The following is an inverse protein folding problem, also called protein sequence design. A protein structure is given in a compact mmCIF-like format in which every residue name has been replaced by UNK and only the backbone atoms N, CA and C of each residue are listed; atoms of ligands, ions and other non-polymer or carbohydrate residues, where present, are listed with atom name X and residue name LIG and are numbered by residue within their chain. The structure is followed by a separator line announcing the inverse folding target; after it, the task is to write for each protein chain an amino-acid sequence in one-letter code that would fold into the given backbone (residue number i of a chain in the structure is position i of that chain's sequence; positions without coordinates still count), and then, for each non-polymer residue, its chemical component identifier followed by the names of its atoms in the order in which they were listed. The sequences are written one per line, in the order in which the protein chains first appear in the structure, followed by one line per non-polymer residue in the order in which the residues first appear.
data_IF_483457511799
#
_entry.id   IF_483457511799
#
_cell.length_a   1.000
_cell.length_b   1.000
_cell.length_c   1.000
_cell.angle_alpha   90.00
_cell.angle_beta   90.00
_cell.angle_gamma   90.00
#
_symmetry.space_group_name_H-M   'P 1'
#
loop_
_entity.id
_entity.type
_entity.pdbx_description
1 polymer ?
#
# COMPACT_ATOMS: atom_id res chain seq x y z
N UNK A 1 -18.95 -10.12 -26.81
CA UNK A 1 -18.66 -11.07 -25.39
C UNK A 1 -17.01 -10.48 -25.13
N UNK A 2 -16.98 -11.07 -23.99
CA UNK A 2 -15.85 -10.76 -22.80
C UNK A 2 -14.91 -11.76 -22.91
N UNK A 3 -13.89 -11.94 -23.19
CA UNK A 3 -12.48 -12.45 -23.26
C UNK A 3 -11.81 -12.11 -21.72
N UNK A 4 -11.57 -13.19 -21.03
CA UNK A 4 -10.66 -13.50 -19.63
C UNK A 4 -9.00 -13.75 -20.01
N UNK A 5 -8.12 -12.95 -20.09
CA UNK A 5 -6.78 -13.49 -20.08
C UNK A 5 -5.90 -13.02 -19.21
N UNK A 6 -4.94 -13.31 -19.17
CA UNK A 6 -3.16 -12.71 -18.65
C UNK A 6 -3.00 -11.16 -19.38
N UNK A 7 -2.54 -10.70 -18.49
CA UNK A 7 -1.97 -9.44 -18.72
C UNK A 7 -0.23 -9.24 -19.63
N UNK A 8 -0.08 -10.54 -19.31
CA UNK A 8 1.73 -10.46 -19.45
C UNK A 8 1.76 -10.09 -20.44
N UNK A 9 1.34 -9.57 -22.03
CA UNK A 9 1.54 -9.45 -22.79
C UNK A 9 0.81 -7.75 -23.24
N UNK A 10 0.39 -7.39 -22.22
CA UNK A 10 -0.34 -6.18 -22.78
C UNK A 10 0.52 -4.71 -21.68
N UNK A 11 0.97 -4.25 -23.03
CA UNK A 11 1.74 -2.63 -22.85
C UNK A 11 1.42 -2.00 -21.66
N UNK A 12 2.41 -1.64 -20.60
CA UNK A 12 1.58 -0.65 -19.11
C UNK A 12 1.42 0.71 -19.65
N UNK A 13 1.03 1.13 -20.27
CA UNK A 13 0.58 2.53 -21.22
C UNK A 13 -0.87 1.93 -21.35
N UNK A 14 -1.10 0.41 -21.60
CA UNK A 14 -2.41 -0.12 -22.30
C UNK A 14 -3.37 -0.13 -20.31
N UNK A 15 -2.72 -0.49 -19.75
CA UNK A 15 -2.85 -0.87 -18.71
C UNK A 15 -3.05 -0.05 -17.74
N UNK A 16 -2.23 1.34 -17.73
CA UNK A 16 -2.62 2.73 -17.46
C UNK A 16 -4.02 3.40 -18.28
N UNK A 17 -3.89 3.62 -19.34
CA UNK A 17 -5.50 4.07 -19.86
C UNK A 17 -6.48 3.64 -19.42
N UNK A 18 -6.49 1.98 -19.38
CA UNK A 18 -7.69 1.38 -18.95
C UNK A 18 -8.06 1.86 -17.28
N UNK A 19 -6.70 1.38 -16.67
CA UNK A 19 -6.65 2.17 -14.91
C UNK A 19 -7.45 4.26 -15.13
N UNK A 20 -6.95 4.87 -15.55
CA UNK A 20 -7.51 6.29 -15.38
C UNK A 20 -8.92 6.16 -15.86
N UNK A 21 -9.29 5.67 -17.23
CA UNK A 21 -10.77 5.17 -17.57
C UNK A 21 -11.73 4.48 -16.45
N UNK A 22 -11.19 3.59 -15.32
CA UNK A 22 -12.04 3.14 -14.88
C UNK A 22 -12.17 3.83 -13.46
N UNK A 23 -11.39 4.34 -13.14
CA UNK A 23 -11.21 5.36 -11.67
C UNK A 23 -11.42 6.57 -12.27
N UNK A 24 -11.97 7.38 -13.62
CA UNK A 24 -12.60 8.28 -13.63
C UNK A 24 -13.64 8.98 -13.07
N UNK A 25 -14.24 8.37 -12.40
CA UNK A 25 -15.23 8.98 -11.52
C UNK A 25 -15.29 8.44 -9.71
N UNK A 26 -14.25 7.72 -9.49
CA UNK A 26 -13.28 7.35 -7.91
C UNK A 26 -13.72 8.41 -7.20
N UNK A 27 -14.08 8.01 -5.49
CA UNK A 27 -14.60 8.80 -4.81
C UNK A 27 -13.06 10.15 -4.50
N UNK A 28 -12.17 9.03 -4.25
CA UNK A 28 -11.09 9.79 -3.99
C UNK A 28 -10.10 10.12 -5.51
N UNK A 29 -10.15 11.22 -5.72
CA UNK A 29 -8.87 11.79 -7.36
C UNK A 29 -7.97 10.82 -7.16
N UNK A 30 -7.95 10.25 -8.46
CA UNK A 30 -6.47 9.75 -8.38
C UNK A 30 -6.23 9.90 -9.96
N UNK A 31 -4.73 10.69 -9.37
CA UNK A 31 -3.91 11.67 -10.51
C UNK A 31 -2.93 10.58 -10.15
N UNK A 32 -3.06 10.07 -10.94
CA UNK A 32 -1.63 8.31 -10.94
C UNK A 32 -1.01 8.51 -12.58
N UNK A 33 -0.15 9.86 -13.03
CA UNK A 33 0.64 9.48 -14.04
C UNK A 33 1.33 7.94 -14.44
N UNK A 34 1.33 7.66 -15.31
CA UNK A 34 2.27 6.36 -15.66
C UNK A 34 3.35 6.14 -14.99
N UNK A 35 4.33 6.62 -14.42
CA UNK A 35 5.64 6.45 -13.65
C UNK A 35 4.91 6.03 -12.09
N UNK A 36 4.28 6.96 -11.34
CA UNK A 36 3.10 6.69 -10.63
C UNK A 36 2.96 5.17 -9.97
N UNK A 37 2.34 4.89 -11.22
CA UNK A 37 1.78 3.54 -11.55
C UNK A 37 3.02 2.68 -11.62
N UNK A 38 3.73 2.58 -12.29
CA UNK A 38 4.94 1.59 -12.28
C UNK A 38 5.32 1.67 -10.96
N UNK A 39 5.88 2.57 -10.41
CA UNK A 39 6.28 2.91 -9.06
C UNK A 39 5.48 2.16 -7.71
N UNK A 40 4.47 2.48 -8.02
CA UNK A 40 3.26 1.57 -7.19
C UNK A 40 3.10 0.22 -7.25
N UNK A 41 2.95 -0.49 -8.61
CA UNK A 41 3.15 -1.56 -8.86
C UNK A 41 4.47 -2.51 -8.63
N UNK A 42 5.81 -1.97 -9.12
CA UNK A 42 6.80 -2.50 -8.89
C UNK A 42 7.39 -2.34 -6.99
N UNK A 43 6.59 -1.45 -6.08
CA UNK A 43 6.68 -1.38 -4.51
C UNK A 43 5.68 -2.80 -4.20
N UNK A 44 4.44 -2.86 -4.61
CA UNK A 44 3.81 -4.05 -4.55
C UNK A 44 4.03 -5.62 -5.32
N UNK A 45 4.71 -5.83 -5.58
CA UNK A 45 5.36 -6.78 -6.33
C UNK A 45 4.49 -7.17 -7.36
N UNK A 46 3.97 -6.56 -8.08
CA UNK A 46 2.86 -7.01 -9.87
C UNK A 46 3.80 -7.85 -10.22
N UNK A 47 3.01 -8.87 -10.62
CA UNK A 47 3.23 -9.91 -11.51
C UNK A 47 2.16 -10.27 -12.73
N UNK A 48 2.57 -10.12 -13.78
CA UNK A 48 1.47 -9.83 -15.16
C UNK A 48 1.26 -11.37 -15.30
N UNK A 49 2.04 -12.24 -15.19
CA UNK A 49 1.09 -13.48 -15.50
C UNK A 49 -0.02 -13.82 -14.86
N UNK A 50 0.41 -13.23 -13.33
CA UNK A 50 -0.69 -13.89 -11.95
C UNK A 50 -2.25 -12.72 -12.42
N UNK A 51 -1.88 -11.75 -13.76
CA UNK A 51 -3.05 -10.79 -13.57
C UNK A 51 -4.00 -10.96 -14.71
N UNK A 52 -4.90 -10.38 -14.01
CA UNK A 52 -6.25 -10.92 -15.47
C UNK A 52 -6.40 -9.55 -15.84
N UNK A 53 -7.12 -9.71 -17.79
CA UNK A 53 -7.38 -8.55 -18.46
C UNK A 53 -8.77 -9.38 -18.45
N UNK A 54 -9.71 -8.09 -18.86
CA UNK A 54 -11.27 -8.19 -19.41
C UNK A 54 -10.88 -7.50 -21.23
N UNK A 55 -11.18 -8.23 -21.82
CA UNK A 55 -11.17 -7.80 -22.97
C UNK A 55 -12.29 -7.68 -23.71
N UNK A 56 -12.82 -7.03 -25.00
CA UNK A 56 -13.69 -6.91 -25.84
C UNK A 56 -13.40 -7.75 -26.76
N UNK A 57 -14.78 -7.49 -27.86
CA UNK A 57 -14.60 -8.17 -28.82
C UNK A 57 -13.63 -7.97 -30.04
N UNK A 58 -13.11 -6.46 -30.48
CA UNK A 58 -12.36 -5.35 -30.53
C UNK A 58 -10.66 -6.06 -29.85
N UNK A 59 -10.64 -6.64 -29.09
CA UNK A 59 -9.52 -6.93 -28.26
C UNK A 59 -8.82 -5.87 -27.22
N UNK A 60 -9.84 -5.14 -27.06
CA UNK A 60 -9.40 -3.85 -26.47
C UNK A 60 -9.82 -4.36 -24.36
N UNK A 61 -8.88 -3.80 -23.80
CA UNK A 61 -8.73 -4.04 -22.32
C UNK A 61 -9.59 -3.02 -21.85
N UNK A 62 -10.88 -3.94 -21.18
CA UNK A 62 -11.91 -3.15 -20.61
C UNK A 62 -12.12 -3.04 -19.29
N UNK A 63 -11.37 -3.91 -18.45
CA UNK A 63 -11.25 -4.01 -17.01
C UNK A 63 -10.05 -4.85 -16.71
N UNK A 64 -9.16 -5.09 -15.55
CA UNK A 64 -8.27 -5.37 -15.09
C UNK A 64 -8.78 -5.93 -13.56
N UNK A 65 -7.83 -6.80 -13.41
CA UNK A 65 -7.22 -7.40 -11.65
C UNK A 65 -5.78 -7.23 -11.90
N UNK A 66 -5.48 -6.42 -11.11
CA UNK A 66 -3.65 -6.61 -11.07
C UNK A 66 -3.07 -7.31 -9.64
N UNK A 67 -2.26 -8.60 -9.72
CA UNK A 67 -1.81 -9.24 -8.68
C UNK A 67 -0.60 -9.10 -8.58
N UNK A 68 0.14 -9.18 -7.17
CA UNK A 68 1.34 -9.47 -6.79
C UNK A 68 1.35 -10.81 -6.43
N UNK A 69 2.39 -11.18 -6.26
CA UNK A 69 2.88 -13.09 -5.43
C UNK A 69 3.75 -12.18 -4.38
N UNK A 70 3.73 -12.90 -3.55
CA UNK A 70 5.14 -12.77 -2.66
C UNK A 70 4.55 -14.00 -1.28
N UNK A 71 5.80 -14.51 -0.44
CA UNK A 71 5.59 -14.90 0.97
C UNK A 71 4.93 -13.38 1.67
N UNK A 72 3.88 -14.04 2.69
CA UNK A 72 3.16 -12.91 3.59
C UNK A 72 2.39 -14.07 4.40
N UNK A 73 3.22 -13.66 5.84
CA UNK A 73 2.55 -13.97 7.42
C UNK A 73 2.74 -15.73 7.00
N UNK A 74 4.30 -16.02 6.49
CA UNK A 74 4.20 -17.92 6.43
C UNK A 74 3.45 -18.46 5.50
N UNK A 75 2.90 -17.59 4.21
CA UNK A 75 2.23 -18.48 3.28
C UNK A 75 2.33 -17.90 1.31
N UNK A 76 2.90 -18.37 1.20
CA UNK A 76 2.60 -17.84 -0.29
C UNK A 76 1.59 -17.19 -0.78
N UNK A 77 1.24 -15.95 -1.20
CA UNK A 77 0.01 -15.43 -1.32
C UNK A 77 0.35 -14.18 -2.46
N UNK A 78 -0.98 -14.36 -2.75
CA UNK A 78 -1.41 -13.15 -3.67
C UNK A 78 -1.87 -11.55 -2.85
N UNK A 79 -1.82 -10.80 -3.80
CA UNK A 79 -2.37 -9.72 -3.60
C UNK A 79 -3.06 -8.40 -4.62
N UNK A 80 -4.32 -8.29 -4.28
CA UNK A 80 -4.87 -7.55 -5.49
C UNK A 80 -4.50 -6.05 -5.45
N UNK A 81 -3.06 -5.49 -6.58
CA UNK A 81 -2.74 -4.25 -6.67
C UNK A 81 -3.75 -3.18 -7.07
N UNK A 82 -4.67 -3.82 -8.02
CA UNK A 82 -6.11 -2.57 -7.97
C UNK A 82 -6.77 -3.37 -9.42
N UNK A 83 -7.98 -3.08 -9.15
CA UNK A 83 -8.80 -3.78 -9.96
C UNK A 83 -9.91 -2.93 -10.40
N UNK A 84 -10.29 -2.65 -11.32
CA UNK A 84 -10.88 -1.83 -12.49
C UNK A 84 -11.84 -2.39 -13.89
N UNK A 85 -13.10 -1.76 -13.88
CA UNK A 85 -13.54 -1.86 -15.32
C UNK A 85 -14.32 -0.37 -15.48
N UNK A 86 -13.88 0.02 -16.65
CA UNK A 86 -14.49 0.97 -17.39
C UNK A 86 -16.03 1.41 -17.34
N UNK A 87 -16.44 2.69 -16.80
CA UNK A 87 -17.62 2.67 -16.60
C UNK A 87 -18.81 1.91 -17.54
N UNK A 88 -18.18 2.36 -19.19
CA UNK A 88 -19.55 1.87 -20.00
C UNK A 88 -19.59 0.13 -20.10
N UNK A 89 -18.89 -0.84 -19.22
CA UNK A 89 -18.78 -2.35 -18.81
C UNK A 89 -19.03 -2.83 -17.71
N UNK A 90 -19.14 -1.65 -17.10
CA UNK A 90 -19.94 -2.23 -15.34
C UNK A 90 -20.97 -2.75 -15.56
N UNK A 91 -21.18 -3.08 -13.96
CA UNK A 91 -22.31 -4.06 -13.75
C UNK A 91 -22.77 -5.45 -14.99
N UNK A 92 -22.26 -5.90 -15.82
CA UNK A 92 -22.14 -7.10 -16.66
C UNK A 92 -21.54 -8.62 -15.76
N UNK A 93 -20.54 -8.32 -14.47
CA UNK A 93 -20.35 -9.27 -14.27
C UNK A 93 -18.65 -9.41 -13.84
N UNK A 94 -18.28 -8.78 -14.37
CA UNK A 94 -16.78 -8.48 -15.91
C UNK A 94 -15.69 -8.74 -14.25
N UNK A 95 -15.96 -7.98 -13.36
CA UNK A 95 -15.00 -8.43 -12.18
C UNK A 95 -15.47 -9.45 -11.02
N UNK A 96 -16.59 -10.55 -11.01
CA UNK A 96 -16.72 -11.54 -10.55
C UNK A 96 -15.66 -12.58 -11.22
N UNK A 97 -15.75 -12.23 -12.88
CA UNK A 97 -15.35 -13.38 -13.74
C UNK A 97 -13.60 -13.05 -13.81
N UNK A 98 -13.46 -11.69 -13.41
CA UNK A 98 -12.26 -12.02 -13.24
C UNK A 98 -11.01 -12.43 -11.86
N UNK A 99 -12.01 -12.17 -11.12
CA UNK A 99 -12.02 -13.21 -10.10
C UNK A 99 -11.67 -14.84 -9.58
N UNK A 100 -12.88 -14.98 -10.62
CA UNK A 100 -12.90 -16.68 -10.64
C UNK A 100 -11.76 -17.21 -11.67
N UNK A 101 -11.33 -16.26 -12.98
CA UNK A 101 -10.31 -16.87 -13.27
C UNK A 101 -9.00 -17.01 -12.63
N UNK A 102 -8.54 -15.27 -11.82
CA UNK A 102 -7.02 -15.25 -11.28
C UNK A 102 -7.53 -16.11 -9.80
N UNK A 103 -8.53 -16.47 -9.30
CA UNK A 103 -8.12 -17.54 -8.29
C UNK A 103 -7.76 -18.62 -8.85
N UNK A 104 -8.01 -19.43 -10.07
CA UNK A 104 -8.15 -20.71 -10.62
C UNK A 104 -6.30 -20.67 -11.10
N UNK A 105 -6.03 -19.66 -11.64
CA UNK A 105 -4.62 -19.06 -12.30
C UNK A 105 -3.55 -19.53 -11.08
N UNK A 106 -4.12 -18.42 -9.72
CA UNK A 106 -2.77 -17.80 -8.79
C UNK A 106 -2.95 -19.60 -7.31
N UNK A 107 -4.07 -20.39 -7.46
CA UNK A 107 -4.27 -21.87 -7.18
C UNK A 107 -2.95 -22.63 -8.19
N UNK A 108 -2.88 -22.84 -9.13
CA UNK A 108 -1.97 -23.54 -10.25
C UNK A 108 -0.67 -22.99 -9.56
N UNK A 109 -0.09 -21.44 -9.63
CA UNK A 109 1.18 -21.04 -8.90
C UNK A 109 1.26 -21.62 -7.56
N UNK A 110 0.49 -22.33 -6.76
CA UNK A 110 0.84 -22.45 -5.34
C UNK A 110 0.23 -21.24 -4.54
N UNK A 111 -0.25 -20.53 -4.62
CA UNK A 111 -0.78 -19.72 -3.88
C UNK A 111 -1.86 -20.14 -2.87
N UNK A 112 -1.85 -20.22 -1.84
CA UNK A 112 -2.65 -20.39 -0.57
C UNK A 112 -3.71 -19.34 -0.04
N UNK A 113 -3.43 -18.06 -0.08
CA UNK A 113 -4.08 -17.42 0.02
C UNK A 113 -4.03 -15.87 -1.10
N UNK A 114 -5.11 -15.01 -0.94
CA UNK A 114 -5.43 -14.14 -1.56
C UNK A 114 -5.97 -12.93 -0.77
N UNK A 115 -5.55 -11.60 -0.93
CA UNK A 115 -5.34 -10.46 0.07
C UNK A 115 -5.55 -9.38 -0.79
N UNK A 116 -6.56 -8.52 0.10
CA UNK A 116 -6.66 -6.79 -0.46
C UNK A 116 -6.48 -6.21 0.69
N UNK A 117 -6.80 -4.75 -0.20
CA UNK A 117 -7.11 -3.63 0.60
C UNK A 117 -8.25 -3.09 -0.19
N UNK A 118 -9.35 -2.72 0.84
CA UNK A 118 -11.25 -2.01 0.21
C UNK A 118 -10.92 -0.53 1.38
N UNK A 119 -11.51 0.78 0.49
CA UNK A 119 -12.20 1.76 1.56
C UNK A 119 -13.83 1.01 1.79
N UNK A 120 -13.74 1.47 2.85
CA UNK A 120 -14.72 1.07 4.03
C UNK A 120 -15.79 1.51 2.83
N UNK A 121 -16.54 3.17 2.87
CA UNK A 121 -16.99 3.58 2.14
C UNK A 121 -17.68 2.81 0.97
N UNK A 122 -16.91 2.00 0.12
CA UNK A 122 -16.92 1.57 -1.04
C UNK A 122 -17.87 0.19 -0.91
N UNK A 123 -19.16 0.41 -0.58
CA UNK A 123 -19.50 -0.48 0.23
C UNK A 123 -20.17 -1.85 -1.54
N UNK A 124 -20.10 -0.98 -2.99
CA UNK A 124 -20.42 -2.04 -3.83
C UNK A 124 -19.43 -3.42 -3.59
N UNK A 125 -17.51 -2.67 -3.86
CA UNK A 125 -16.61 -3.71 -3.63
C UNK A 125 -16.54 -3.99 -2.85
N UNK A 126 -16.55 -3.88 -1.58
CA UNK A 126 -16.87 -4.61 -0.30
C UNK A 126 -18.16 -6.09 -0.64
N UNK A 127 -18.78 -5.44 -0.62
CA UNK A 127 -20.14 -6.81 -1.49
C UNK A 127 -19.66 -7.66 -2.00
N UNK A 128 -18.73 -7.28 -3.09
CA UNK A 128 -18.55 -7.91 -4.27
C UNK A 128 -17.34 -9.23 -3.89
N UNK A 129 -16.62 -8.27 -2.77
CA UNK A 129 -15.45 -9.21 -2.24
C UNK A 129 -16.05 -10.50 -1.62
N UNK A 130 -16.59 -10.31 -0.49
CA UNK A 130 -17.79 -10.94 0.38
C UNK A 130 -18.54 -11.90 -0.57
N UNK A 131 -18.86 -11.88 -1.52
CA UNK A 131 -19.22 -12.70 -2.49
C UNK A 131 -18.27 -13.31 -3.14
N UNK A 132 -16.95 -13.17 -3.44
CA UNK A 132 -16.31 -13.83 -3.70
C UNK A 132 -15.68 -14.75 -2.41
N UNK A 133 -15.91 -14.54 -1.41
CA UNK A 133 -15.39 -15.39 -0.06
C UNK A 133 -14.26 -14.51 0.33
N UNK A 134 -14.01 -13.51 0.86
CA UNK A 134 -13.21 -12.57 0.91
C UNK A 134 -13.73 -12.01 2.29
N UNK A 135 -12.90 -12.36 3.37
CA UNK A 135 -13.62 -12.13 5.48
C UNK A 135 -12.31 -10.84 5.41
N UNK A 136 -13.14 -10.47 6.78
CA UNK A 136 -12.51 -8.86 6.68
C UNK A 136 -11.37 -9.23 8.04
N UNK A 137 -9.82 -9.34 7.53
CA UNK A 137 -9.03 -9.15 8.84
C UNK A 137 -8.63 -8.48 9.63
N UNK A 138 -8.89 -7.26 9.03
CA UNK A 138 -8.21 -6.33 10.27
C UNK A 138 -8.95 -4.61 9.52
N UNK A 139 -9.51 -3.47 10.59
CA UNK A 139 -9.05 -2.49 10.13
C UNK A 139 -8.16 -1.12 9.82
N UNK A 140 -8.07 -0.82 9.25
CA UNK A 140 -7.22 0.28 8.83
C UNK A 140 -7.68 1.77 8.92
N UNK A 141 -7.04 2.80 9.34
CA UNK A 141 -7.24 4.22 9.09
C UNK A 141 -5.68 4.95 8.13
N UNK A 142 -6.51 5.82 7.21
CA UNK A 142 -5.38 6.70 6.89
C UNK A 142 -5.29 7.80 7.46
N UNK A 143 -4.42 8.88 6.87
CA UNK A 143 -4.16 9.74 7.61
C UNK A 143 -3.39 10.50 6.59
N UNK A 144 -3.69 11.86 6.59
CA UNK A 144 -3.02 12.61 5.81
C UNK A 144 -2.67 14.35 6.89
N UNK A 145 -1.56 14.45 6.34
CA UNK A 145 -1.20 15.82 6.58
C UNK A 145 -1.18 16.92 5.62
N UNK A 146 -1.22 18.17 5.59
CA UNK A 146 -1.09 19.32 4.76
C UNK A 146 0.95 19.52 5.01
N UNK A 147 1.76 19.43 4.85
CA UNK A 147 3.12 20.01 4.98
C UNK A 147 3.09 21.11 5.62
N UNK A 148 2.63 22.10 5.32
CA UNK A 148 2.49 23.78 5.28
C UNK A 148 2.04 23.73 6.98
N UNK A 149 0.87 22.79 7.62
CA UNK A 149 0.46 23.31 8.75
C UNK A 149 1.50 22.44 10.09
N UNK A 150 2.64 21.68 9.65
CA UNK A 150 3.18 21.23 10.73
C UNK A 150 4.66 22.10 10.63
N UNK A 151 4.78 22.24 12.32
CA UNK A 151 6.23 23.25 12.64
C UNK A 151 7.05 22.83 13.38
N UNK A 152 8.37 22.23 12.34
CA UNK A 152 9.06 22.00 12.86
C UNK A 152 10.09 21.77 13.99
N UNK A 153 10.13 21.11 15.18
CA UNK A 153 10.97 21.31 16.23
C UNK A 153 11.39 19.97 16.46
N UNK A 154 12.93 19.71 15.99
CA UNK A 154 13.51 18.94 16.24
C UNK A 154 14.17 18.38 18.04
N UNK A 155 14.53 17.66 18.48
CA UNK A 155 15.15 17.42 19.69
C UNK A 155 15.91 16.70 19.71
N UNK A 156 16.15 15.90 18.94
CA UNK A 156 17.25 14.58 18.17
C UNK A 156 18.22 15.27 17.50
N UNK A 157 19.46 14.53 17.23
CA UNK A 157 19.89 14.52 15.96
C UNK A 157 19.62 13.36 15.06
N UNK A 158 19.32 13.50 13.76
CA UNK A 158 18.60 12.35 12.72
C UNK A 158 19.70 12.27 12.13
N UNK A 159 20.10 10.66 12.16
CA UNK A 159 20.86 10.44 10.89
C UNK A 159 20.10 9.81 9.58
N UNK A 160 20.40 9.58 8.63
CA UNK A 160 19.81 9.01 7.55
C UNK A 160 21.21 7.94 6.67
N UNK A 161 20.61 6.67 6.60
CA UNK A 161 21.13 5.49 6.20
C UNK A 161 20.63 5.42 4.44
N UNK A 162 21.49 4.63 3.89
CA UNK A 162 21.38 4.52 2.39
C UNK A 162 20.32 3.21 2.61
N UNK A 163 20.32 2.83 3.13
CA UNK A 163 19.69 0.93 2.91
C UNK A 163 19.50 0.51 4.37
N UNK A 164 18.71 -0.42 4.55
CA UNK A 164 18.19 -0.57 5.71
C UNK A 164 18.28 -2.48 5.75
N UNK A 165 19.80 -2.87 5.86
CA UNK A 165 20.22 -4.41 6.04
C UNK A 165 19.11 -5.38 6.71
N UNK A 166 19.19 -6.39 6.49
CA UNK A 166 18.22 -7.86 7.05
C UNK A 166 18.88 -7.47 8.81
N UNK A 167 19.83 -7.63 8.94
CA UNK A 167 20.13 -7.48 10.51
C UNK A 167 19.71 -6.18 11.12
N UNK A 168 19.97 -5.12 10.92
CA UNK A 168 18.72 -4.03 11.04
C UNK A 168 17.59 -3.70 11.51
N UNK A 169 16.79 -4.46 10.08
CA UNK A 169 15.29 -5.19 10.04
C UNK A 169 15.21 -6.00 11.32
N UNK A 170 15.56 -7.01 11.76
CA UNK A 170 15.40 -7.57 12.73
C UNK A 170 15.42 -6.69 14.30
N UNK A 171 16.36 -5.70 14.00
CA UNK A 171 16.11 -4.77 15.18
C UNK A 171 14.52 -3.84 15.06
N UNK A 172 14.64 -3.55 13.94
CA UNK A 172 13.30 -2.40 13.53
C UNK A 172 11.83 -2.78 14.04
N UNK A 173 11.87 -4.18 13.57
CA UNK A 173 10.79 -4.68 13.76
C UNK A 173 10.21 -5.14 15.12
N UNK A 174 10.97 -5.04 16.44
CA UNK A 174 10.63 -4.83 17.45
C UNK A 174 10.27 -3.73 18.45
N UNK A 175 10.30 -2.17 17.74
CA UNK A 175 9.43 -1.61 17.97
C UNK A 175 8.30 -1.31 16.92
N UNK A 176 7.53 -2.00 16.39
CA UNK A 176 6.37 -2.31 15.44
C UNK A 176 5.30 -2.08 16.98
N UNK A 177 4.18 -1.91 16.79
CA UNK A 177 2.54 -1.95 17.55
C UNK A 177 1.59 -2.46 16.59
N UNK A 178 2.16 -3.19 15.41
CA UNK A 178 1.10 -4.05 14.63
C UNK A 178 2.04 -4.18 13.42
N UNK A 179 1.81 -5.41 12.79
CA UNK A 179 2.25 -5.89 11.70
C UNK A 179 1.93 -4.62 10.08
N UNK A 180 2.87 -3.96 9.64
CA UNK A 180 2.62 -3.32 8.53
C UNK A 180 1.31 -3.45 7.69
N UNK A 181 0.98 -3.24 6.59
CA UNK A 181 0.07 -4.04 5.74
C UNK A 181 1.24 -4.26 4.16
N UNK A 182 0.71 -4.98 3.42
CA UNK A 182 1.39 -5.56 2.34
C UNK A 182 2.23 -4.23 1.74
N UNK A 183 1.56 -3.47 1.27
CA UNK A 183 2.30 -2.17 0.46
C UNK A 183 3.24 -1.43 1.43
N UNK A 184 3.24 -1.81 3.01
CA UNK A 184 4.28 -1.17 4.48
C UNK A 184 5.10 -1.79 4.37
N UNK A 185 5.01 -3.23 4.18
CA UNK A 185 6.03 -4.44 3.76
C UNK A 185 7.28 -4.32 3.88
N UNK A 186 8.22 -4.72 4.49
CA UNK A 186 9.28 -4.83 4.64
C UNK A 186 9.81 -5.02 2.83
N UNK A 187 9.16 -5.66 2.15
CA UNK A 187 9.47 -6.65 0.91
C UNK A 187 8.87 -5.11 -0.04
N UNK A 188 8.01 -4.46 0.14
CA UNK A 188 7.56 -3.78 -0.69
C UNK A 188 8.38 -2.40 -0.74
N UNK A 189 9.31 -2.33 0.61
CA UNK A 189 10.30 -1.14 0.57
C UNK A 189 11.41 -0.85 -0.12
N UNK A 190 11.85 -2.79 0.53
CA UNK A 190 12.78 -2.84 -0.24
C UNK A 190 12.83 -3.18 -2.02
N UNK A 191 11.60 -3.59 -2.54
CA UNK A 191 11.24 -3.31 -4.00
C UNK A 191 11.24 -2.47 -4.38
N UNK A 192 11.20 -1.26 -3.54
CA UNK A 192 11.06 0.33 -4.38
C UNK A 192 12.51 1.23 -3.39
N UNK A 193 13.30 0.82 -3.26
CA UNK A 193 14.51 1.37 -2.19
C UNK A 193 14.93 2.74 -3.11
N UNK A 194 14.92 2.61 -3.86
CA UNK A 194 15.66 3.98 -4.60
C UNK A 194 14.36 5.09 -4.63
N UNK A 195 13.40 5.00 -4.13
CA UNK A 195 11.89 6.20 -3.69
C UNK A 195 12.30 6.48 -2.12
N UNK A 196 12.36 5.61 -1.55
CA UNK A 196 12.64 5.79 -0.05
C UNK A 196 13.93 6.42 0.10
N UNK A 197 13.70 7.10 1.45
CA UNK A 197 14.83 8.02 2.34
C UNK A 197 14.57 7.17 3.93
N UNK A 198 15.35 7.12 4.23
CA UNK A 198 15.19 6.25 5.68
C UNK A 198 16.06 7.01 6.91
N UNK A 199 15.55 7.66 8.08
CA UNK A 199 15.68 8.53 8.59
C UNK A 199 16.09 7.23 10.02
N UNK A 200 16.96 7.42 10.94
CA UNK A 200 17.10 6.49 12.50
C UNK A 200 17.46 7.80 13.53
N UNK A 201 17.32 7.72 15.09
CA UNK A 201 17.50 7.94 16.17
C UNK A 201 18.02 6.89 16.67
N UNK A 202 19.80 7.35 17.22
CA UNK A 202 20.27 6.29 17.79
C UNK A 202 21.00 7.06 19.41
N UNK A 203 20.66 6.46 20.17
CA UNK A 203 21.33 6.54 21.24
C UNK A 203 22.38 5.59 22.08
N UNK A 204 23.53 5.99 22.39
CA UNK A 204 24.54 5.20 22.90
C UNK A 204 25.43 4.32 22.08
N UNK A 205 24.87 4.62 20.02
CA UNK A 205 25.02 3.68 19.80
C UNK A 205 23.70 2.74 18.94
N UNK A 206 23.29 2.89 20.06
CA UNK A 206 21.55 1.87 19.77
C UNK A 206 20.40 2.35 18.79
N UNK A 207 20.17 2.28 17.93
CA UNK A 207 19.02 2.50 17.44
C UNK A 207 17.68 2.29 17.98
N UNK A 208 17.23 3.74 18.73
CA UNK A 208 15.69 3.72 19.40
C UNK A 208 14.51 4.24 18.86
N UNK A 209 14.80 4.69 17.60
CA UNK A 209 13.27 4.92 16.49
C UNK A 209 14.10 4.96 15.15
N UNK A 210 12.97 4.78 14.06
CA UNK A 210 13.48 5.22 12.54
C UNK A 210 12.49 5.41 12.03
N UNK A 211 11.95 6.09 10.43
CA UNK A 211 11.17 6.85 9.69
C UNK A 211 11.55 6.30 8.65
N UNK A 212 10.58 6.05 6.80
CA UNK A 212 10.68 5.88 5.85
C UNK A 212 10.23 6.68 5.29
N UNK A 213 10.42 7.25 4.23
CA UNK A 213 9.36 8.07 3.21
C UNK A 213 9.62 7.86 2.25
N UNK A 214 8.97 7.67 1.38
CA UNK A 214 8.73 8.28 -0.50
C UNK A 214 9.05 9.57 -0.65
N UNK A 215 9.75 9.79 -1.58
CA UNK A 215 10.52 11.31 -1.41
C UNK A 215 9.36 11.92 -2.37
N UNK A 216 9.04 10.95 -3.33
CA UNK A 216 7.79 11.71 -4.57
C UNK A 216 6.39 11.85 -4.12
N UNK A 217 6.14 11.00 -3.87
CA UNK A 217 4.98 10.95 -3.21
C UNK A 217 4.50 11.49 -1.64
N UNK A 218 5.35 11.62 -0.65
CA UNK A 218 5.15 11.93 0.59
C UNK A 218 4.54 10.52 1.77
N UNK A 219 4.66 9.53 1.11
CA UNK A 219 3.88 8.51 1.85
C UNK A 219 4.93 8.08 2.93
N UNK A 220 4.54 7.80 4.02
CA UNK A 220 5.55 6.80 5.02
C UNK A 220 5.09 5.68 5.47
N UNK A 221 5.78 4.81 4.90
CA UNK A 221 5.03 3.58 5.29
C UNK A 221 5.57 3.06 6.52
N UNK A 222 6.37 3.22 7.34
CA UNK A 222 6.44 2.94 8.17
C UNK A 222 7.41 4.14 9.57
N UNK A 223 6.92 4.87 10.25
CA UNK A 223 7.58 5.12 11.66
C UNK A 223 7.45 4.33 13.02
N UNK A 224 8.55 4.14 13.43
CA UNK A 224 8.68 3.51 14.90
C UNK A 224 9.37 4.04 16.03
N UNK A 225 9.30 4.09 17.39
CA UNK A 225 10.38 4.83 18.57
C UNK A 225 10.24 3.11 18.99
N UNK A 226 11.15 2.53 19.65
CA UNK A 226 11.02 1.67 21.27
C UNK A 226 10.45 2.39 21.65
N UNK A 227 9.76 1.34 22.59
CA UNK A 227 8.65 1.29 23.88
C UNK A 227 9.11 2.18 25.11
N UNK A 228 10.67 2.02 25.31
CA UNK A 228 11.06 2.31 26.28
C UNK A 228 11.76 3.67 26.29
N UNK A 229 11.80 4.56 24.66
CA UNK A 229 12.13 5.62 24.23
C UNK A 229 11.16 6.59 24.22
N UNK A 230 9.94 6.45 24.09
CA UNK A 230 8.56 7.12 23.54
C UNK A 230 8.33 8.00 24.30
N UNK A 231 7.75 9.49 23.75
CA UNK A 231 6.90 10.05 24.83
C UNK A 231 8.41 11.24 24.87
N UNK A 232 9.95 11.02 24.36
CA UNK A 232 10.69 12.07 24.76
C UNK A 232 10.94 12.69 23.85
N UNK A 233 10.33 12.71 22.34
CA UNK A 233 10.53 13.57 21.37
C UNK A 233 11.03 12.65 20.05
N UNK A 234 11.33 11.74 20.25
CA UNK A 234 12.09 10.70 18.69
C UNK A 234 12.04 10.78 17.78
N UNK A 235 10.65 10.81 17.76
CA UNK A 235 9.51 10.27 16.66
C UNK A 235 9.45 11.65 15.54
N UNK A 236 8.82 12.68 16.78
CA UNK A 236 8.63 14.28 16.26
C UNK A 236 9.98 14.15 15.12
N UNK A 237 11.42 14.05 15.86
CA UNK A 237 12.61 14.78 15.56
C UNK A 237 12.75 13.43 14.42
N UNK A 238 12.45 12.33 13.71
CA UNK A 238 12.51 11.52 12.71
C UNK A 238 11.69 12.16 11.09
N UNK A 239 10.13 12.07 12.41
CA UNK A 239 9.16 12.79 11.33
C UNK A 239 9.49 14.35 10.72
N UNK A 240 10.04 15.33 11.54
CA UNK A 240 10.86 16.39 11.29
C UNK A 240 11.76 16.20 9.94
N UNK A 241 12.76 15.11 10.36
CA UNK A 241 13.71 14.84 9.22
C UNK A 241 12.77 14.50 7.97
N UNK A 242 12.22 13.40 8.14
CA UNK A 242 11.38 12.98 6.32
C UNK A 242 11.03 13.84 5.96
N UNK A 243 9.87 14.85 6.23
CA UNK A 243 9.48 15.93 5.72
C UNK A 243 10.79 17.17 4.96
N UNK A 244 11.89 16.96 5.49
CA UNK A 244 12.36 17.78 4.73
C UNK A 244 13.11 17.18 3.56
N UNK A 245 12.92 16.05 3.17
CA UNK A 245 12.93 15.15 2.34
C UNK A 245 12.56 14.65 0.89
N UNK A 246 11.32 15.21 1.17
CA UNK A 246 10.41 15.29 -0.10
C UNK A 246 9.64 16.86 -0.26
N UNK A 247 9.63 16.65 -1.89
CA UNK A 247 8.73 17.99 -2.14
C UNK A 247 7.10 17.75 -2.09
N UNK A 248 6.56 16.59 -2.22
CA UNK A 248 5.42 17.16 -1.95
C UNK A 248 4.36 17.59 -0.74
N UNK A 249 3.82 17.87 -1.18
CA UNK A 249 2.62 19.46 -0.32
C UNK A 249 1.55 18.21 0.63
N UNK A 250 1.57 17.23 0.45
CA UNK A 250 0.51 15.95 1.38
C UNK A 250 1.40 14.63 1.77
N UNK A 251 1.15 14.62 2.99
CA UNK A 251 2.18 13.77 3.69
C UNK A 251 1.37 12.56 4.12
N UNK A 252 1.14 11.09 3.93
CA UNK A 252 0.20 10.46 4.33
C UNK A 252 1.08 8.96 5.39
N UNK A 253 0.22 8.28 6.08
CA UNK A 253 0.28 7.54 6.62
C UNK A 253 -1.04 6.45 6.16
N UNK A 254 -0.86 5.39 5.72
CA UNK A 254 -1.86 4.52 4.81
C UNK A 254 -1.89 3.21 5.81
N UNK A 255 -3.24 2.70 6.04
CA UNK A 255 -3.17 1.27 6.82
C UNK A 255 -2.57 1.57 8.04
N UNK A 256 -2.56 2.00 8.95
CA UNK A 256 -2.96 2.33 10.40
C UNK A 256 -3.51 1.53 11.52
N UNK A 257 -3.04 0.23 11.97
CA UNK A 257 -4.22 -0.53 12.14
C UNK A 257 -5.21 0.04 13.57
N UNK A 258 -6.24 0.17 13.16
CA UNK A 258 -8.05 0.44 13.80
C UNK A 258 -7.29 0.40 15.45
N UNK A 259 -6.86 -0.46 15.92
CA UNK A 259 -6.39 -1.40 17.43
C UNK A 259 -5.21 -0.50 17.50
N UNK A 260 -4.58 0.29 16.73
CA UNK A 260 -2.83 0.96 17.41
C UNK A 260 -3.00 2.10 18.02
N UNK A 261 -3.92 2.65 19.94
CA UNK A 261 -4.17 3.43 20.15
C UNK A 261 -2.57 4.71 19.75
N UNK A 262 -2.01 3.81 20.50
CA UNK A 262 -0.53 5.02 20.41
C UNK A 262 0.31 5.68 19.22
N UNK A 263 -0.17 4.65 17.66
CA UNK A 263 0.21 5.40 16.48
C UNK A 263 -0.80 6.62 16.34
N UNK A 264 -2.05 6.01 16.34
CA UNK A 264 -3.21 7.03 16.06
C UNK A 264 -2.71 8.78 16.96
N UNK A 265 -2.42 8.41 18.08
CA UNK A 265 -2.24 9.63 19.18
C UNK A 265 -0.94 10.64 18.96
N UNK A 266 -0.33 9.68 18.37
CA UNK A 266 1.18 10.14 17.67
C UNK A 266 0.57 10.75 16.10
N UNK A 267 0.09 10.54 15.54
CA UNK A 267 0.12 11.24 14.37
C UNK A 267 -0.91 12.02 14.81
N UNK A 268 -1.99 12.26 15.45
CA UNK A 268 -3.08 13.41 15.47
C UNK A 268 -2.34 14.75 16.53
N UNK A 269 -1.00 14.03 17.28
CA UNK A 269 -0.09 15.07 17.48
C UNK A 269 0.85 15.75 17.03
N UNK A 270 1.02 15.37 15.88
CA UNK A 270 1.55 15.44 14.94
C UNK A 270 0.92 16.93 13.90
N UNK A 271 -0.46 17.18 14.26
CA UNK A 271 -1.44 18.00 13.46
C UNK A 271 -2.31 16.85 12.12
N UNK A 272 -1.94 15.65 11.60
CA UNK A 272 -2.58 14.78 10.77
C UNK A 272 -4.11 14.54 10.70
N UNK A 273 -5.04 14.42 9.71
CA UNK A 273 -6.45 14.13 9.75
C UNK A 273 -6.57 13.02 9.45
N UNK A 274 -7.68 12.44 10.34
CA UNK A 274 -7.84 11.38 9.37
C UNK A 274 -8.77 11.01 8.50
N UNK A 275 -8.44 10.86 7.65
CA UNK A 275 -9.13 10.79 6.13
C UNK A 275 -10.27 9.46 5.81
N UNK A 276 -9.39 8.25 5.85
CA UNK A 276 -10.16 7.38 4.89
C UNK A 276 -9.90 6.09 6.07
N UNK A 277 -11.18 5.37 5.74
CA UNK A 277 -10.69 3.74 6.24
C UNK A 277 -11.02 2.77 5.55
N UNK A 278 -10.07 1.63 5.60
CA UNK A 278 -9.96 0.73 4.95
C UNK A 278 -9.97 -0.87 5.75
N UNK A 279 -10.64 -1.59 4.88
CA UNK A 279 -10.74 -3.22 5.65
C UNK A 279 -9.40 -3.94 4.78
N UNK A 280 -8.81 -4.59 5.79
CA UNK A 280 -7.76 -5.69 4.98
C UNK A 280 -8.60 -6.59 4.84
N UNK A 281 -8.48 -7.31 3.67
CA UNK A 281 -9.48 -8.65 3.25
C UNK A 281 -8.58 -9.83 3.13
N UNK A 282 -9.07 -11.11 3.67
CA UNK A 282 -8.41 -12.19 3.27
C UNK A 282 -9.13 -13.12 2.39
N UNK A 283 -8.98 -13.91 1.00
CA UNK A 283 -9.47 -15.17 1.33
C UNK A 283 -8.41 -16.64 1.30
N UNK A 284 -8.98 -17.65 2.27
CA UNK A 284 -8.07 -18.70 1.64
C UNK A 284 -8.22 -19.97 0.42
N UNK A 285 -7.61 -19.88 -0.12
CA UNK A 285 -7.77 -20.38 -2.12
C UNK A 285 -7.53 -21.98 -1.29
#
# INVERSE_FOLDING_TARGET
MIIYNTVENIAIEKIHSTFIDAFSDYQVKMDLPLLKLQQMLKRRGYVAAASIGAFNDDAFLVGFLLNAIRPWNGKLSAYDTGTGVINSYRNNGITSNMFLSAKELIKEMGVEQYVLEVIQSNTPAVSLYKKQGFEILRDFECFILDKNRFKAMPKYKVQNIKIITESIWLELIKFWDFMPSWQNSIDSINAAADTFKYSIVSIEGTIVGYGIIDIITGDIPQIAVDKNHRGNGIGKSIFTDLLKSTEADSIKVLNVDSKSTAMKNFLLKLGFDQNVKQYEMSLKL
#
